data_IF_293057043232
#
_entry.id   IF_293057043232
#
_cell.length_a   1.000
_cell.length_b   1.000
_cell.length_c   1.000
_cell.angle_alpha   90.00
_cell.angle_beta   90.00
_cell.angle_gamma   90.00
#
_symmetry.space_group_name_H-M   'P 1'
#
loop_
_entity.id
_entity.type
_entity.pdbx_description
1 polymer ?
#
# COMPACT_ATOMS: atom_id res chain seq x y z
N UNK A 1 30.04 17.61 -0.64
CA UNK A 1 28.86 17.29 -0.40
C UNK A 1 27.80 17.80 -1.52
N UNK A 2 27.14 16.84 -2.38
CA UNK A 2 26.32 17.27 -3.51
C UNK A 2 25.13 17.74 -2.98
N UNK A 3 24.52 18.90 -3.15
CA UNK A 3 23.18 19.44 -2.98
C UNK A 3 22.21 18.63 -3.49
N UNK A 4 21.29 18.59 -2.26
CA UNK A 4 19.87 17.58 -2.21
C UNK A 4 19.10 18.57 -3.09
N UNK A 5 18.23 18.70 -4.35
CA UNK A 5 18.02 19.06 -4.98
C UNK A 5 15.86 18.53 -4.89
N UNK A 6 16.45 17.16 -4.86
CA UNK A 6 14.51 17.09 -4.84
C UNK A 6 14.10 15.92 -3.30
N UNK A 7 13.40 16.65 -2.80
CA UNK A 7 13.47 15.37 -1.36
C UNK A 7 11.69 15.10 -1.63
N UNK A 8 12.01 13.77 -1.61
CA UNK A 8 10.82 12.56 -1.68
C UNK A 8 10.02 12.66 -0.06
N UNK A 9 8.85 13.37 0.31
CA UNK A 9 8.21 13.27 1.29
C UNK A 9 6.92 12.75 2.00
N UNK A 10 6.54 12.13 2.74
CA UNK A 10 5.13 11.60 3.20
C UNK A 10 4.86 12.07 4.84
N UNK A 11 3.41 12.24 5.31
CA UNK A 11 3.72 12.00 6.53
C UNK A 11 2.82 10.38 6.55
N UNK A 12 3.62 9.68 7.31
CA UNK A 12 2.82 8.25 8.07
C UNK A 12 2.10 8.45 9.30
N UNK A 13 1.38 7.35 8.88
CA UNK A 13 0.47 6.92 10.32
C UNK A 13 0.78 7.32 11.29
N UNK A 14 2.17 6.10 12.01
CA UNK A 14 3.14 6.08 12.66
C UNK A 14 3.83 5.66 12.10
N UNK A 15 5.26 6.28 13.16
CA UNK A 15 6.90 6.29 12.88
C UNK A 15 7.17 4.49 12.03
N UNK A 16 6.68 3.95 12.75
CA UNK A 16 6.98 2.20 12.58
C UNK A 16 6.22 1.96 10.89
N UNK A 17 5.74 2.81 10.53
CA UNK A 17 5.58 2.87 9.13
C UNK A 17 6.87 3.13 8.06
N UNK A 18 7.03 2.33 7.14
CA UNK A 18 7.60 2.87 6.18
C UNK A 18 7.10 3.05 4.66
N UNK A 19 7.69 4.29 4.31
CA UNK A 19 6.91 5.00 2.86
C UNK A 19 7.74 4.18 1.79
N UNK A 20 6.85 3.20 1.31
CA UNK A 20 7.41 2.33 0.28
C UNK A 20 7.07 2.75 -1.31
N UNK A 21 6.58 3.67 -1.22
CA UNK A 21 6.21 4.91 -2.37
C UNK A 21 7.36 5.33 -2.93
N UNK A 22 8.19 6.67 -1.68
CA UNK A 22 9.11 6.98 -1.87
C UNK A 22 10.58 6.56 -2.32
N UNK A 23 10.74 5.00 -1.83
CA UNK A 23 11.41 3.65 -1.90
C UNK A 23 11.84 3.61 -3.26
N UNK A 24 10.60 3.24 -4.12
CA UNK A 24 10.42 3.28 -5.42
C UNK A 24 10.98 4.01 -6.34
N UNK A 25 10.35 5.83 -5.89
CA UNK A 25 10.62 6.84 -6.64
C UNK A 25 11.63 6.78 -6.64
N UNK A 26 12.23 7.26 -5.54
CA UNK A 26 14.15 7.10 -5.25
C UNK A 26 15.15 6.05 -6.43
N UNK A 27 14.44 4.77 -6.04
CA UNK A 27 15.26 3.77 -6.74
C UNK A 27 14.81 4.22 -8.55
N UNK A 28 14.00 4.64 -8.80
CA UNK A 28 14.19 4.76 -9.99
C UNK A 28 14.16 6.48 -10.50
N UNK A 29 14.65 7.19 -10.06
CA UNK A 29 15.22 8.41 -10.35
C UNK A 29 16.62 8.52 -11.56
N UNK A 30 17.49 7.33 -11.48
CA UNK A 30 18.54 7.61 -12.57
C UNK A 30 19.48 8.41 -12.02
N UNK A 31 20.06 9.16 -12.64
CA UNK A 31 20.96 10.39 -12.70
C UNK A 31 20.11 11.38 -11.48
N UNK A 32 19.40 11.87 -10.99
CA UNK A 32 19.07 12.69 -10.07
C UNK A 32 18.62 11.82 -9.21
N UNK A 33 18.55 10.44 -8.83
CA UNK A 33 19.15 9.85 -7.43
C UNK A 33 20.28 10.72 -6.06
N UNK A 34 21.23 10.59 -6.93
CA UNK A 34 22.09 11.59 -6.03
C UNK A 34 22.01 13.05 -5.54
N UNK A 35 21.34 13.42 -6.38
CA UNK A 35 20.33 14.53 -5.79
C UNK A 35 19.14 14.48 -5.12
N UNK A 36 18.92 13.39 -4.62
CA UNK A 36 17.69 13.40 -4.09
C UNK A 36 17.83 12.60 -2.82
N UNK A 37 16.61 12.82 -1.98
CA UNK A 37 16.73 12.12 -0.18
C UNK A 37 15.28 11.39 -0.05
N UNK A 38 14.72 10.97 0.72
CA UNK A 38 14.13 11.00 1.51
C UNK A 38 13.62 11.24 2.67
N UNK A 39 12.99 12.01 3.45
CA UNK A 39 12.54 12.31 4.36
C UNK A 39 11.15 12.05 4.72
N UNK A 40 10.57 11.54 6.05
CA UNK A 40 9.57 10.56 6.17
C UNK A 40 9.03 11.42 7.95
N UNK A 41 7.65 11.80 7.69
CA UNK A 41 7.09 12.59 8.87
C UNK A 41 6.17 11.46 9.53
N UNK A 42 5.77 11.75 10.88
CA UNK A 42 4.32 11.76 11.17
C UNK A 42 2.89 12.34 10.97
N UNK A 43 1.82 12.22 10.70
CA UNK A 43 0.62 12.74 10.95
C UNK A 43 0.65 13.51 12.55
N UNK A 44 1.15 13.12 13.13
CA UNK A 44 1.35 13.93 14.51
C UNK A 44 1.91 14.71 14.89
N UNK A 45 3.27 15.10 13.95
CA UNK A 45 3.86 16.35 13.96
C UNK A 45 3.22 17.48 13.46
N UNK A 46 3.98 18.60 14.12
CA UNK A 46 3.00 20.03 13.41
C UNK A 46 3.57 20.49 12.34
N UNK A 47 2.90 20.90 11.41
CA UNK A 47 2.82 21.51 10.21
C UNK A 47 4.12 22.94 9.73
N UNK A 48 4.66 23.11 10.94
CA UNK A 48 5.35 23.90 11.37
C UNK A 48 6.69 23.85 11.07
N UNK A 49 6.62 22.19 11.83
CA UNK A 49 7.95 21.35 12.13
C UNK A 49 8.56 20.39 10.80
N UNK A 50 7.32 20.32 10.17
CA UNK A 50 7.80 19.67 9.13
C UNK A 50 8.67 20.27 7.91
N UNK A 51 7.56 21.89 7.61
CA UNK A 51 7.95 22.55 6.70
C UNK A 51 9.16 23.58 6.94
N UNK A 52 9.98 23.93 8.41
CA UNK A 52 11.11 24.54 8.61
C UNK A 52 11.95 23.10 8.07
N UNK A 53 12.02 22.23 8.91
CA UNK A 53 12.55 20.76 8.47
C UNK A 53 12.80 20.57 6.62
N UNK A 54 11.76 20.73 6.04
CA UNK A 54 11.61 20.77 4.60
C UNK A 54 13.05 22.00 4.25
N UNK A 55 12.34 22.97 4.68
CA UNK A 55 12.93 24.26 3.77
C UNK A 55 14.49 24.41 4.43
N UNK A 56 15.07 23.60 5.33
CA UNK A 56 16.36 24.10 5.83
C UNK A 56 17.52 22.98 4.47
N UNK A 57 16.55 22.44 3.95
CA UNK A 57 17.55 21.33 3.14
C UNK A 57 17.69 22.51 1.80
N UNK A 58 16.88 23.35 1.63
CA UNK A 58 17.21 24.22 0.34
C UNK A 58 16.55 23.08 -1.13
N UNK A 59 15.42 22.97 -0.96
CA UNK A 59 15.34 21.89 -2.32
C UNK A 59 15.14 22.95 -3.59
N UNK A 60 14.75 22.37 -4.80
CA UNK A 60 14.19 22.69 -6.02
C UNK A 60 12.83 22.33 -5.89
N UNK A 61 13.11 21.30 -5.47
CA UNK A 61 11.52 19.72 -5.89
C UNK A 61 10.82 19.13 -4.79
N UNK A 62 9.83 19.28 -4.28
CA UNK A 62 9.31 18.91 -2.98
C UNK A 62 8.38 17.84 -3.47
N UNK A 63 8.28 16.84 -3.25
CA UNK A 63 7.07 15.27 -3.61
C UNK A 63 6.57 15.15 -2.72
N UNK A 64 5.33 15.08 -2.76
CA UNK A 64 4.31 14.61 -1.38
C UNK A 64 3.77 13.03 -1.97
N UNK A 65 3.59 11.78 -1.42
CA UNK A 65 2.90 10.97 -1.21
C UNK A 65 2.11 11.28 -0.30
N UNK A 66 0.95 11.28 -1.37
CA UNK A 66 -0.63 11.47 -0.37
C UNK A 66 -1.25 10.93 -0.27
N UNK A 67 -1.83 10.14 0.99
CA UNK A 67 -2.63 9.28 1.14
C UNK A 67 -4.16 10.06 1.95
N UNK A 68 -5.27 8.86 1.93
CA UNK A 68 -6.53 9.22 2.86
C UNK A 68 -6.24 9.52 4.33
N UNK A 69 -5.44 9.14 4.78
CA UNK A 69 -4.67 9.68 6.14
C UNK A 69 -4.34 10.80 6.40
N UNK A 70 -3.79 11.35 5.57
CA UNK A 70 -2.53 12.44 5.80
C UNK A 70 -2.67 13.62 4.83
N UNK A 71 -3.89 13.68 4.02
CA UNK A 71 -4.20 14.87 2.88
C UNK A 71 -4.50 16.07 3.81
N UNK A 72 -5.24 15.99 4.69
CA UNK A 72 -5.21 17.32 5.68
C UNK A 72 -4.18 17.82 6.20
N UNK A 73 -3.08 17.31 6.82
CA UNK A 73 -1.78 17.64 7.04
C UNK A 73 -1.09 17.62 6.31
N UNK A 74 -1.04 17.20 4.95
CA UNK A 74 -0.50 17.65 3.52
C UNK A 74 -0.52 18.54 3.43
N UNK A 75 -1.63 19.15 3.40
CA UNK A 75 -2.12 20.42 2.75
C UNK A 75 -2.09 21.69 3.66
N UNK A 76 -1.99 21.22 5.06
CA UNK A 76 -1.38 21.98 6.05
C UNK A 76 0.19 23.03 5.51
N UNK A 77 1.23 21.77 5.64
CA UNK A 77 2.34 21.69 5.59
C UNK A 77 2.89 22.14 4.22
N UNK A 78 1.52 22.17 2.93
CA UNK A 78 2.29 22.68 1.64
C UNK A 78 1.95 24.37 1.50
N UNK A 79 0.48 24.50 2.43
CA UNK A 79 0.20 26.08 2.48
C UNK A 79 1.04 26.67 3.20
N UNK A 80 1.96 26.37 4.40
CA UNK A 80 3.23 27.11 4.85
C UNK A 80 4.14 26.98 4.03
N UNK A 81 4.61 26.20 3.39
CA UNK A 81 5.83 25.91 2.28
C UNK A 81 5.85 27.49 1.58
N UNK A 82 4.23 26.97 1.03
CA UNK A 82 3.78 28.30 -0.40
C UNK A 82 4.04 29.49 -0.04
N UNK A 83 3.84 29.71 1.63
CA UNK A 83 3.47 31.32 2.10
C UNK A 83 5.16 31.51 2.43
N UNK A 84 6.18 30.59 3.19
CA UNK A 84 7.27 31.03 3.09
C UNK A 84 8.11 30.89 1.82
N UNK A 85 8.23 30.18 0.80
CA UNK A 85 8.63 29.95 -0.36
C UNK A 85 8.18 29.38 -1.56
N UNK A 86 7.54 30.41 -1.88
CA UNK A 86 6.48 30.06 -3.27
C UNK A 86 7.11 29.38 -4.48
N UNK A 87 8.02 29.75 -4.61
CA UNK A 87 9.09 29.41 -5.88
C UNK A 87 9.74 27.51 -6.00
N UNK A 88 9.60 27.40 -4.56
CA UNK A 88 10.16 25.75 -4.38
C UNK A 88 8.82 24.89 -5.34
N UNK A 89 9.39 24.39 -6.40
CA UNK A 89 8.13 23.12 -6.82
C UNK A 89 7.62 21.64 -6.06
N UNK A 90 6.42 22.04 -6.05
CA UNK A 90 5.36 21.00 -5.14
C UNK A 90 4.79 19.94 -5.86
N UNK A 91 5.31 18.63 -6.10
CA UNK A 91 4.66 17.65 -6.67
C UNK A 91 3.76 17.05 -5.72
N UNK A 92 2.53 16.74 -5.69
CA UNK A 92 1.85 15.31 -5.14
C UNK A 92 1.64 14.15 -5.91
N UNK A 93 1.49 13.15 -5.60
CA UNK A 93 1.35 11.52 -5.84
C UNK A 93 0.94 10.69 -4.85
N UNK A 94 0.29 9.27 -5.65
CA UNK A 94 -0.33 8.76 -4.39
C UNK A 94 -1.76 8.72 -4.68
N UNK A 95 -2.53 7.80 -3.88
CA UNK A 95 -3.99 7.81 -4.17
C UNK A 95 -5.39 8.33 -4.32
N UNK A 96 -5.05 9.52 -2.91
CA UNK A 96 -5.72 10.38 -2.72
C UNK A 96 -5.52 11.44 -3.92
N UNK A 97 -4.73 11.83 -4.63
CA UNK A 97 -4.76 12.85 -6.20
C UNK A 97 -4.82 11.70 -7.24
N UNK A 98 -4.75 10.76 -7.16
CA UNK A 98 -4.52 9.86 -8.85
C UNK A 98 -6.22 9.98 -9.07
N UNK A 99 -7.12 10.30 -8.73
CA UNK A 99 -8.36 10.75 -9.85
C UNK A 99 -8.73 12.13 -10.02
N UNK A 100 -8.09 12.19 -11.14
CA UNK A 100 -8.66 13.68 -11.74
C UNK A 100 -10.16 14.30 -11.60
N UNK A 101 -11.14 13.70 -11.94
CA UNK A 101 -12.97 14.28 -11.94
C UNK A 101 -12.65 14.48 -10.26
N UNK A 102 -12.21 14.53 -8.94
CA UNK A 102 -12.10 14.60 -7.77
C UNK A 102 -11.17 15.05 -6.88
N UNK A 103 -10.61 16.21 -7.27
CA UNK A 103 -9.13 16.25 -6.66
C UNK A 103 -9.89 17.04 -4.91
N UNK A 104 -8.53 16.33 -4.08
CA UNK A 104 -8.50 17.47 -3.00
C UNK A 104 -8.74 19.02 -2.93
N UNK A 105 -8.70 19.79 -1.69
CA UNK A 105 -8.08 20.88 -2.16
C UNK A 105 -6.25 21.25 -2.03
N UNK A 106 -5.85 20.09 -1.47
CA UNK A 106 -4.22 20.26 -1.59
C UNK A 106 -4.13 20.83 -3.15
N UNK A 107 -4.82 20.20 -4.31
CA UNK A 107 -4.45 20.26 -5.92
C UNK A 107 -4.48 21.23 -6.28
N UNK A 108 -5.26 22.88 -5.49
CA UNK A 108 -5.02 23.81 -5.67
C UNK A 108 -3.36 24.29 -5.35
N UNK A 109 -2.73 24.12 -3.88
CA UNK A 109 -1.66 24.27 -3.58
C UNK A 109 -0.51 23.96 -4.56
N UNK A 110 -0.68 22.73 -5.04
CA UNK A 110 0.42 21.96 -5.34
C UNK A 110 0.73 22.54 -6.69
N UNK A 111 2.36 22.56 -7.44
CA UNK A 111 2.49 22.99 -8.63
C UNK A 111 2.33 21.84 -9.76
N UNK A 112 2.17 20.77 -9.33
CA UNK A 112 2.19 19.56 -10.66
C UNK A 112 1.45 18.44 -9.40
N UNK A 113 0.96 17.50 -10.42
CA UNK A 113 0.16 16.30 -9.35
C UNK A 113 0.40 15.09 -10.40
N UNK A 114 0.88 14.19 -9.85
CA UNK A 114 1.39 12.73 -10.89
C UNK A 114 -0.04 11.79 -10.20
N UNK A 115 -0.83 10.98 -11.06
CA UNK A 115 -1.76 9.94 -11.24
C UNK A 115 -1.48 8.97 -11.40
N UNK A 116 -1.74 7.77 -10.53
CA UNK A 116 -1.50 6.04 -11.08
C UNK A 116 0.34 6.26 -10.45
N UNK A 117 0.52 5.04 -11.82
CA UNK A 117 2.41 5.22 -11.37
C UNK A 117 2.77 5.96 -11.55
N UNK A 118 3.91 6.30 -10.48
CA UNK A 118 4.54 7.52 -10.64
C UNK A 118 6.23 7.30 -11.30
N UNK A 119 6.78 6.33 -10.94
CA UNK A 119 8.12 6.24 -11.54
C UNK A 119 8.82 6.54 -12.37
N UNK A 120 8.44 6.57 -13.67
CA UNK A 120 8.72 6.90 -15.04
C UNK A 120 8.36 8.71 -15.06
N UNK A 121 7.26 8.67 -14.82
CA UNK A 121 6.85 10.45 -15.30
C UNK A 121 7.20 11.23 -14.35
N UNK A 122 7.71 10.83 -12.65
CA UNK A 122 8.53 11.90 -11.72
C UNK A 122 10.07 12.03 -12.41
N UNK A 123 10.46 11.10 -12.63
CA UNK A 123 11.79 10.86 -13.31
C UNK A 123 11.99 12.32 -14.56
N UNK A 124 10.63 11.92 -15.21
CA UNK A 124 10.47 13.12 -16.32
C UNK A 124 10.29 14.57 -15.82
N UNK A 125 9.05 14.74 -15.28
CA UNK A 125 8.96 15.88 -14.55
C UNK A 125 9.99 16.24 -13.99
N UNK A 126 10.73 15.65 -13.23
CA UNK A 126 12.67 16.05 -12.48
C UNK A 126 13.43 16.76 -13.17
N UNK A 127 13.39 16.21 -14.26
CA UNK A 127 13.97 16.67 -15.81
C UNK A 127 13.99 17.52 -16.23
N UNK A 128 12.80 18.18 -16.33
CA UNK A 128 12.32 19.02 -16.78
C UNK A 128 11.94 19.79 -16.31
N UNK A 129 11.97 20.11 -15.12
CA UNK A 129 11.74 21.27 -13.42
C UNK A 129 13.61 21.36 -13.93
N UNK A 130 14.47 20.95 -13.32
CA UNK A 130 15.87 21.37 -13.47
C UNK A 130 16.79 21.49 -14.36
N UNK A 131 15.73 21.06 -15.40
CA UNK A 131 16.79 22.01 -16.75
C UNK A 131 15.84 23.43 -17.04
N UNK A 132 14.54 23.85 -16.07
CA UNK A 132 14.23 24.64 -16.09
C UNK A 132 13.10 24.74 -17.80
N UNK A 133 12.65 23.35 -17.95
CA UNK A 133 11.31 23.60 -18.73
C UNK A 133 10.40 24.06 -17.75
N UNK A 134 8.69 24.61 -18.63
CA UNK A 134 7.69 24.32 -18.16
C UNK A 134 7.12 23.14 -18.63
N UNK A 135 6.77 22.34 -17.81
CA UNK A 135 5.51 20.96 -17.88
C UNK A 135 4.15 21.36 -18.65
N UNK A 136 3.27 21.19 -19.61
CA UNK A 136 2.63 21.62 -20.28
C UNK A 136 1.20 21.82 -19.36
N UNK A 137 1.13 20.25 -18.64
CA UNK A 137 0.50 20.10 -18.13
C UNK A 137 0.85 20.47 -16.70
N UNK A 138 -0.72 20.69 -16.18
CA UNK A 138 -0.61 20.66 -14.01
C UNK A 138 -0.37 19.18 -13.31
N UNK A 139 -1.81 18.25 -14.59
CA UNK A 139 -1.56 17.07 -14.17
C UNK A 139 -1.47 15.80 -15.21
N UNK A 140 -0.37 15.03 -14.50
CA UNK A 140 0.45 14.57 -15.38
C UNK A 140 -0.57 12.72 -15.09
N UNK A 141 -0.87 12.28 -16.06
CA UNK A 141 -0.67 11.01 -16.19
C UNK A 141 0.20 10.37 -15.99
N UNK A 142 0.41 8.81 -14.78
CA UNK A 142 1.33 8.10 -14.21
C UNK A 142 1.41 7.02 -15.69
N UNK A 143 2.78 6.72 -15.68
CA UNK A 143 2.88 5.42 -17.05
C UNK A 143 3.75 4.86 -16.34
N UNK A 144 2.75 3.21 -16.37
CA UNK A 144 3.27 2.38 -16.01
C UNK A 144 4.54 1.66 -16.21
N UNK A 145 5.33 1.39 -15.51
CA UNK A 145 6.78 1.10 -16.09
C UNK A 145 6.75 -0.63 -16.15
N UNK A 146 6.81 -1.56 -17.16
CA UNK A 146 7.37 -3.27 -16.78
C UNK A 146 8.09 -3.21 -15.65
N UNK A 147 7.30 -4.03 -14.64
CA UNK A 147 8.21 -4.41 -13.35
C UNK A 147 9.59 -5.26 -13.52
N UNK A 148 10.20 -5.93 -14.71
CA UNK A 148 11.15 -6.41 -15.35
C UNK A 148 12.14 -5.31 -15.73
N UNK A 149 11.63 -3.64 -15.70
CA UNK A 149 12.52 -2.56 -15.87
C UNK A 149 12.54 -1.89 -14.54
N UNK A 150 11.66 -1.87 -13.88
CA UNK A 150 11.65 -1.42 -12.53
C UNK A 150 13.17 -1.85 -11.44
N UNK A 151 13.75 -0.91 -10.94
CA UNK A 151 14.69 -0.85 -10.00
C UNK A 151 13.95 -1.01 -8.29
N UNK A 152 14.18 -2.27 -8.15
CA UNK A 152 13.78 -2.57 -7.18
C UNK A 152 14.11 -1.84 -5.57
N UNK A 153 13.35 -1.78 -5.07
CA UNK A 153 13.32 -0.49 -3.85
C UNK A 153 14.27 -0.39 -2.24
N UNK A 154 14.62 -1.97 -2.58
CA UNK A 154 14.85 -2.70 -1.34
C UNK A 154 16.12 -2.73 -0.45
N UNK A 155 17.18 -2.03 -1.78
CA UNK A 155 18.18 -1.53 -0.37
C UNK A 155 18.09 -0.13 -0.03
N UNK A 156 17.25 0.72 -0.43
CA UNK A 156 16.83 2.27 0.41
C UNK A 156 16.13 2.12 1.38
N UNK A 157 16.13 1.00 1.95
CA UNK A 157 15.75 0.51 3.55
C UNK A 157 17.44 0.83 4.35
N UNK A 158 17.27 1.94 4.76
CA UNK A 158 18.61 2.06 6.01
C UNK A 158 18.47 1.25 7.09
N UNK A 159 19.64 1.31 8.03
CA UNK A 159 19.38 0.55 9.15
C UNK A 159 18.55 0.52 10.55
N UNK A 160 18.46 2.00 10.13
CA UNK A 160 17.53 2.18 11.02
C UNK A 160 15.86 2.13 10.83
N UNK A 161 15.71 2.10 9.77
CA UNK A 161 14.40 1.10 9.23
C UNK A 161 14.06 -0.52 9.35
N UNK A 162 15.53 -1.09 9.00
CA UNK A 162 15.59 -2.26 9.32
C UNK A 162 15.40 -2.77 10.97
N UNK A 163 16.30 -1.83 11.69
CA UNK A 163 15.84 -2.39 13.26
C UNK A 163 14.80 -1.90 13.59
N UNK A 164 13.68 -0.82 13.34
CA UNK A 164 12.40 -0.04 13.99
C UNK A 164 11.75 -0.28 13.33
N UNK A 165 11.12 -0.50 11.84
CA UNK A 165 9.99 -0.26 11.56
C UNK A 165 9.84 -1.60 10.52
N UNK A 166 8.24 -1.25 10.08
CA UNK A 166 7.97 -2.30 9.07
C UNK A 166 8.71 -2.49 7.62
N UNK A 167 8.80 -3.36 7.51
CA UNK A 167 9.60 -4.06 5.85
C UNK A 167 8.52 -4.42 5.00
N UNK A 168 8.14 -3.09 3.95
CA UNK A 168 7.40 -3.79 3.06
C UNK A 168 7.52 -3.92 1.81
N UNK A 169 7.32 -4.91 1.16
CA UNK A 169 7.64 -6.17 0.57
C UNK A 169 6.84 -6.32 -0.88
N UNK A 170 6.74 -6.35 -1.70
CA UNK A 170 5.86 -6.24 -2.76
C UNK A 170 5.88 -7.41 -4.20
N UNK A 171 5.51 -8.59 -4.04
CA UNK A 171 6.17 -10.15 -4.32
C UNK A 171 4.90 -9.56 -6.16
N UNK A 172 4.19 -8.85 -6.23
CA UNK A 172 3.05 -8.62 -7.00
C UNK A 172 2.20 -7.48 -7.64
N UNK A 173 2.23 -6.72 -8.37
CA UNK A 173 1.15 -5.86 -8.46
C UNK A 173 0.06 -5.53 -8.86
N UNK A 174 -0.85 -4.68 -8.52
CA UNK A 174 -2.00 -5.29 -9.22
C UNK A 174 -2.67 -6.32 -8.48
N UNK A 175 -4.40 -6.47 -8.23
CA UNK A 175 -5.65 -7.42 -8.46
C UNK A 175 -6.35 -7.36 -9.75
N UNK A 176 -6.82 -8.56 -9.83
CA UNK A 176 -7.77 -9.20 -11.24
C UNK A 176 -8.89 -8.99 -10.35
N UNK A 177 -9.25 -8.41 -9.24
CA UNK A 177 -10.85 -8.54 -8.35
C UNK A 177 -11.67 -7.24 -8.93
N UNK A 178 -12.76 -7.07 -9.12
CA UNK A 178 -13.42 -5.66 -8.94
C UNK A 178 -14.25 -5.09 -8.01
N UNK A 179 -13.48 -5.62 -6.78
CA UNK A 179 -14.74 -4.92 -5.57
C UNK A 179 -15.48 -3.65 -5.32
N UNK A 180 -15.85 -3.14 -5.46
CA UNK A 180 -16.12 -1.73 -6.16
C UNK A 180 -15.74 -0.60 -5.16
N UNK A 181 -15.75 -1.20 -3.24
CA UNK A 181 -15.22 -0.20 -2.93
C UNK A 181 -13.69 -0.52 -2.45
N UNK A 182 -13.22 -0.52 -2.97
CA UNK A 182 -11.47 -0.82 -3.79
C UNK A 182 -10.86 -0.42 -4.66
N UNK A 183 -9.90 0.55 -4.42
CA UNK A 183 -9.38 1.42 -5.55
C UNK A 183 -8.36 0.00 -6.88
N UNK A 184 -7.80 -0.84 -5.89
CA UNK A 184 -7.44 -2.08 -6.70
C UNK A 184 -8.66 -2.37 -7.99
N UNK A 185 -9.85 -2.49 -8.21
CA UNK A 185 -10.52 -2.65 -9.04
C UNK A 185 -10.66 -1.83 -10.31
N UNK A 186 -9.51 -0.89 -10.33
CA UNK A 186 -9.27 -0.12 -11.16
C UNK A 186 -8.20 -1.12 -12.25
N UNK A 187 -7.43 -1.57 -11.30
CA UNK A 187 -6.71 -2.79 -12.15
C UNK A 187 -7.52 -3.98 -12.71
N UNK A 188 -6.60 -4.16 -14.04
CA UNK A 188 -6.64 -5.30 -14.89
C UNK A 188 -6.53 -6.56 -14.67
N UNK A 189 -5.16 -6.92 -14.32
CA UNK A 189 -4.35 -7.61 -13.82
C UNK A 189 -3.08 -7.57 -12.34
N UNK A 190 -3.10 -9.01 -12.38
CA UNK A 190 -1.96 -8.84 -11.19
C UNK A 190 -0.99 -9.45 -12.03
N UNK A 191 0.29 -8.99 -11.80
CA UNK A 191 1.52 -9.38 -12.58
C UNK A 191 2.36 -9.47 -11.22
N UNK A 192 3.05 -10.34 -11.22
CA UNK A 192 4.15 -11.54 -10.21
C UNK A 192 5.10 -10.46 -10.36
N UNK A 193 6.27 -10.57 -9.66
CA UNK A 193 8.06 -9.74 -9.98
C UNK A 193 8.52 -10.88 -10.75
N UNK A 194 9.34 -11.25 -11.26
CA UNK A 194 10.47 -12.23 -11.02
C UNK A 194 10.68 -12.80 -9.97
N UNK A 195 10.49 -13.99 -9.88
CA UNK A 195 10.72 -14.69 -8.90
C UNK A 195 11.93 -14.64 -8.21
N UNK A 196 13.30 -15.20 -8.64
CA UNK A 196 14.31 -15.47 -8.16
C UNK A 196 15.21 -13.82 -7.97
N UNK A 197 14.65 -12.67 -8.69
CA UNK A 197 15.35 -11.37 -8.42
C UNK A 197 14.72 -10.72 -7.12
N UNK A 198 13.15 -11.38 -7.44
CA UNK A 198 12.43 -11.01 -5.53
C UNK A 198 12.91 -11.65 -4.15
N UNK A 199 13.59 -12.97 -4.65
CA UNK A 199 14.30 -13.45 -3.57
C UNK A 199 15.40 -13.01 -3.43
N UNK A 200 16.07 -12.95 -3.94
CA UNK A 200 17.20 -12.40 -3.71
C UNK A 200 17.61 -11.07 -3.26
N UNK A 201 16.32 -10.01 -3.22
CA UNK A 201 16.40 -8.81 -2.38
C UNK A 201 15.66 -9.13 -1.37
N UNK A 202 14.88 -10.11 -0.82
CA UNK A 202 15.10 -10.64 0.18
C UNK A 202 15.81 -11.39 1.66
N UNK A 203 16.64 -11.87 0.67
CA UNK A 203 18.00 -12.13 0.94
C UNK A 203 18.63 -11.30 1.55
N UNK A 204 19.15 -10.54 0.57
CA UNK A 204 19.63 -9.18 0.80
C UNK A 204 19.11 -8.41 2.31
N UNK A 205 17.74 -8.12 2.15
CA UNK A 205 17.55 -7.69 2.85
C UNK A 205 17.54 -8.51 4.89
N UNK A 206 17.07 -9.91 4.62
CA UNK A 206 17.38 -10.74 5.83
C UNK A 206 18.40 -11.48 6.54
N UNK A 207 19.42 -11.02 5.25
CA UNK A 207 21.30 -10.68 5.87
C UNK A 207 21.48 -9.57 6.15
N UNK A 208 20.69 -8.59 6.33
CA UNK A 208 21.06 -7.08 6.83
C UNK A 208 20.18 -7.18 8.24
N UNK A 209 19.39 -7.93 8.63
CA UNK A 209 18.99 -7.90 9.79
C UNK A 209 17.16 -7.98 9.65
N UNK A 210 16.60 -7.46 9.27
CA UNK A 210 14.82 -7.61 8.42
C UNK A 210 14.43 -8.90 9.48
N UNK A 211 13.49 -8.96 9.87
CA UNK A 211 12.89 -10.44 10.54
C UNK A 211 11.21 -9.67 10.27
N UNK A 212 10.83 -8.51 10.21
CA UNK A 212 9.34 -8.11 9.93
C UNK A 212 9.07 -7.56 8.17
N UNK A 213 8.12 -8.69 7.56
CA UNK A 213 7.62 -8.35 6.65
C UNK A 213 6.24 -8.46 6.41
N UNK A 214 6.13 -6.96 6.04
CA UNK A 214 4.45 -6.90 5.44
C UNK A 214 4.33 -6.94 4.20
N UNK A 215 3.97 -7.39 3.22
CA UNK A 215 3.33 -7.83 2.16
C UNK A 215 2.32 -7.50 1.76
N UNK A 216 2.48 -5.93 0.70
CA UNK A 216 1.76 -5.17 0.19
C UNK A 216 0.42 -6.01 -0.70
N UNK A 217 1.03 -6.67 -1.61
CA UNK A 217 0.15 -7.97 -2.21
C UNK A 217 -1.31 -7.86 -1.98
N UNK A 218 -1.78 -7.43 -2.73
CA UNK A 218 -3.74 -7.23 -2.51
C UNK A 218 -3.91 -8.32 -2.45
N UNK A 219 -3.77 -9.28 -3.19
CA UNK A 219 -3.66 -11.17 -2.77
C UNK A 219 -2.52 -11.96 -3.15
N UNK A 220 -2.14 -12.42 -1.81
CA UNK A 220 -0.80 -13.04 -1.64
C UNK A 220 -0.98 -14.52 -2.67
N UNK A 221 -2.16 -15.06 -2.14
CA UNK A 221 -2.35 -16.65 -2.96
C UNK A 221 -2.72 -16.66 -4.35
N UNK A 222 -2.88 -15.71 -5.46
CA UNK A 222 -3.40 -16.10 -6.53
C UNK A 222 -2.34 -16.86 -7.79
N UNK A 223 -1.34 -16.97 -7.41
CA UNK A 223 0.01 -18.45 -7.90
C UNK A 223 0.27 -18.89 -6.89
N UNK A 224 -0.14 -20.15 -6.32
CA UNK A 224 -0.06 -21.08 -5.80
C UNK A 224 1.33 -21.35 -5.64
N UNK A 225 2.12 -21.38 -6.99
CA UNK A 225 3.25 -21.69 -6.93
C UNK A 225 4.19 -20.45 -6.69
N UNK A 226 3.92 -19.80 -6.84
CA UNK A 226 5.06 -18.55 -6.11
C UNK A 226 4.89 -18.21 -4.63
N UNK A 227 3.57 -18.04 -4.24
CA UNK A 227 3.22 -18.08 -2.77
C UNK A 227 3.65 -19.05 -2.32
N UNK A 228 4.04 -20.54 -3.06
CA UNK A 228 4.67 -21.46 -2.09
C UNK A 228 6.16 -21.20 -1.97
N UNK A 229 7.13 -20.82 -3.23
CA UNK A 229 8.22 -20.94 -3.52
C UNK A 229 8.92 -19.45 -2.05
N UNK A 230 8.07 -18.22 -1.98
CA UNK A 230 8.53 -17.47 -0.98
C UNK A 230 8.28 -18.02 0.36
N UNK A 231 6.67 -18.61 0.77
CA UNK A 231 7.04 -19.34 2.01
C UNK A 231 7.88 -20.29 2.44
N UNK A 232 8.43 -21.05 1.61
CA UNK A 232 9.56 -21.85 1.58
C UNK A 232 10.96 -21.55 1.44
N UNK A 233 11.19 -20.33 1.04
CA UNK A 233 12.15 -19.28 1.11
C UNK A 233 12.59 -18.86 2.57
N UNK A 234 11.53 -18.19 3.29
CA UNK A 234 11.40 -17.45 4.76
C UNK A 234 11.26 -19.24 5.44
N UNK A 235 11.18 -20.03 5.23
CA UNK A 235 10.65 -21.32 6.26
C UNK A 235 12.26 -22.03 6.35
N UNK A 236 12.61 -22.13 5.28
CA UNK A 236 14.63 -22.23 5.30
C UNK A 236 15.59 -21.84 6.21
N UNK A 237 14.97 -20.32 6.58
CA UNK A 237 15.04 -18.91 7.41
C UNK A 237 14.53 -18.70 8.30
N UNK A 238 13.78 -19.67 8.56
CA UNK A 238 13.00 -19.17 9.97
C UNK A 238 14.22 -19.43 11.08
N UNK A 239 13.20 -18.07 12.30
CA UNK A 239 14.10 -17.65 13.30
C UNK A 239 12.66 -17.30 14.09
N UNK A 240 13.58 -17.33 15.36
CA UNK A 240 12.18 -17.10 16.56
C UNK A 240 12.09 -15.69 16.49
N UNK A 241 12.81 -14.56 15.63
CA UNK A 241 12.02 -13.10 15.80
C UNK A 241 11.29 -12.87 13.70
N UNK A 242 11.03 -14.37 13.06
CA UNK A 242 11.13 -13.79 11.93
C UNK A 242 9.18 -13.96 11.67
N UNK A 243 9.13 -12.87 11.29
CA UNK A 243 7.53 -12.27 11.15
C UNK A 243 7.01 -11.94 10.24
N UNK A 244 6.11 -12.60 9.21
CA UNK A 244 5.68 -12.68 7.82
C UNK A 244 3.90 -11.61 8.29
N UNK A 245 4.01 -11.24 6.96
CA UNK A 245 2.18 -10.77 7.44
C UNK A 245 1.82 -10.14 5.76
N UNK A 246 0.50 -11.27 5.41
CA UNK A 246 0.07 -11.09 4.52
C UNK A 246 -1.38 -10.58 3.78
N UNK A 247 -1.75 -10.21 3.17
CA UNK A 247 -3.04 -10.19 2.86
C UNK A 247 -3.71 -11.35 1.44
N UNK A 248 -4.16 -11.88 1.95
CA UNK A 248 -5.43 -13.35 1.36
C UNK A 248 -6.80 -13.51 1.41
N UNK A 249 -6.81 -13.77 0.14
CA UNK A 249 -8.28 -14.36 -0.30
C UNK A 249 -8.80 -15.57 0.29
N UNK A 250 -9.93 -15.31 1.40
CA UNK A 250 -10.38 -16.25 2.23
C UNK A 250 -10.49 -17.44 1.22
N UNK A 251 -11.17 -17.81 0.46
CA UNK A 251 -11.99 -18.71 -0.53
C UNK A 251 -10.85 -19.68 -1.28
N UNK A 252 -9.82 -19.00 -1.57
CA UNK A 252 -8.84 -19.91 -2.43
C UNK A 252 -7.61 -20.46 -1.69
N UNK A 253 -7.52 -21.62 -0.56
CA UNK A 253 -6.28 -22.60 0.05
C UNK A 253 -6.27 -23.59 -0.66
N UNK A 254 -5.18 -23.88 -1.75
CA UNK A 254 -5.27 -25.08 -2.03
C UNK A 254 -4.01 -25.78 -1.20
N UNK A 255 -4.41 -27.34 -1.25
CA UNK A 255 -3.04 -28.45 -0.28
C UNK A 255 -2.10 -28.00 -0.39
N UNK A 256 -1.40 -27.61 -1.39
CA UNK A 256 0.19 -27.33 -1.86
C UNK A 256 -0.01 -26.12 -0.72
N UNK A 257 -0.66 -24.94 -0.63
CA UNK A 257 -0.31 -23.89 0.48
C UNK A 257 -0.72 -24.28 1.55
N UNK A 258 -1.44 -25.14 2.12
CA UNK A 258 -2.23 -25.46 3.27
C UNK A 258 -0.98 -26.21 4.16
N UNK A 259 -0.57 -27.51 3.15
CA UNK A 259 0.71 -28.13 3.71
C UNK A 259 2.39 -27.38 3.95
N UNK A 260 2.41 -26.03 3.34
CA UNK A 260 3.58 -25.17 3.62
C UNK A 260 3.14 -24.22 4.71
N UNK A 261 2.13 -23.87 4.64
CA UNK A 261 1.70 -23.42 6.11
C UNK A 261 1.96 -23.48 7.76
N UNK A 262 1.36 -25.34 7.05
CA UNK A 262 1.24 -25.83 8.53
C UNK A 262 2.70 -25.92 9.25
N UNK A 263 3.95 -25.88 8.39
CA UNK A 263 4.90 -26.03 8.68
C UNK A 263 5.82 -25.22 9.64
N UNK A 264 4.98 -23.50 9.56
CA UNK A 264 5.58 -22.63 10.36
C UNK A 264 5.09 -22.47 11.86
N UNK A 265 6.32 -22.19 12.36
CA UNK A 265 5.97 -22.26 14.02
C UNK A 265 4.78 -21.13 14.42
N UNK A 266 4.21 -21.74 15.48
CA UNK A 266 3.36 -20.46 16.41
C UNK A 266 3.64 -18.97 16.46
N UNK A 267 2.80 -18.27 16.12
CA UNK A 267 3.27 -16.69 16.28
C UNK A 267 4.16 -15.85 14.56
N UNK A 268 4.57 -16.70 14.15
CA UNK A 268 5.34 -16.28 13.29
C UNK A 268 4.68 -15.76 11.57
N UNK A 269 3.39 -15.99 11.40
CA UNK A 269 2.78 -15.54 10.04
C UNK A 269 1.66 -15.24 10.82
N UNK A 270 1.44 -13.73 10.30
CA UNK A 270 -0.29 -13.29 9.95
C UNK A 270 -0.93 -12.97 8.62
N UNK A 271 -2.40 -13.31 9.08
CA UNK A 271 -2.88 -13.59 7.45
C UNK A 271 -3.95 -12.16 7.53
N UNK A 272 -4.18 -11.13 6.93
CA UNK A 272 -4.87 -10.22 7.02
C UNK A 272 -6.58 -10.46 6.16
N UNK A 273 -7.64 -11.01 6.19
CA UNK A 273 -8.24 -11.54 5.61
C UNK A 273 -9.75 -11.06 5.58
N UNK A 274 -9.58 -10.07 3.92
CA UNK A 274 -10.79 -9.29 3.81
C UNK A 274 -12.14 -10.12 3.43
N UNK A 275 -13.02 -10.73 4.17
CA UNK A 275 -14.71 -11.27 4.85
C UNK A 275 -15.30 -10.01 3.50
N UNK A 276 -15.38 -8.71 4.32
CA UNK A 276 -16.24 -7.60 3.99
C UNK A 276 -17.50 -7.99 4.42
N UNK A 277 -18.34 -9.11 3.91
CA UNK A 277 -19.52 -9.44 4.50
C UNK A 277 -19.99 -10.90 4.00
N UNK A 278 -20.44 -11.57 4.82
CA UNK A 278 -20.94 -13.20 4.23
C UNK A 278 -22.73 -12.76 3.40
N UNK A 279 -23.34 -11.93 3.18
CA UNK A 279 -24.53 -11.64 2.74
C UNK A 279 -24.23 -11.60 1.17
N UNK A 280 -24.92 -12.67 0.69
CA UNK A 280 -24.84 -13.10 -0.86
C UNK A 280 -25.41 -12.00 -2.13
N UNK A 281 -26.31 -11.31 -1.51
CA UNK A 281 -27.03 -10.32 -2.37
C UNK A 281 -26.00 -8.50 -2.23
N UNK A 282 -25.39 -8.31 -0.96
CA UNK A 282 -24.02 -7.49 -0.85
C UNK A 282 -23.10 -7.88 -1.83
N UNK A 283 -22.79 -8.69 -1.44
CA UNK A 283 -21.51 -9.20 -2.17
C UNK A 283 -21.88 -9.53 -3.74
N UNK A 284 -22.76 -9.37 -4.70
CA UNK A 284 -23.16 -9.39 -5.53
C UNK A 284 -23.33 -7.88 -6.19
N UNK A 285 -24.13 -6.92 -5.31
CA UNK A 285 -23.98 -5.10 -5.12
C UNK A 285 -22.66 -4.70 -5.24
N UNK A 286 -21.50 -5.23 -5.02
CA UNK A 286 -20.69 -4.82 -4.87
C UNK A 286 -19.18 -4.85 -5.59
N UNK A 287 -19.90 -6.28 -6.58
CA UNK A 287 -18.97 -6.83 -7.29
C UNK A 287 -17.99 -8.05 -6.46
N UNK A 288 -18.17 -7.92 -5.31
CA UNK A 288 -16.93 -8.85 -4.35
C UNK A 288 -17.84 -10.58 -4.99
N UNK A 289 -16.93 -11.15 -5.73
CA UNK A 289 -16.67 -12.70 -5.67
C UNK A 289 -15.96 -13.13 -4.61
N UNK A 290 -17.15 -14.22 -3.54
CA UNK A 290 -16.06 -14.54 -2.40
C UNK A 290 -17.11 -16.02 -2.42
N UNK A 291 -17.18 -17.43 -2.33
CA UNK A 291 -17.74 -18.33 -1.90
C UNK A 291 -17.40 -18.34 -0.12
N UNK A 292 -18.72 -18.28 0.42
CA UNK A 292 -19.10 -17.81 1.51
C UNK A 292 -18.47 -19.48 2.73
N UNK A 293 -18.68 -20.34 2.16
CA UNK A 293 -18.46 -22.15 2.54
C UNK A 293 -17.18 -22.57 2.50
N UNK A 294 -16.33 -21.82 1.41
CA UNK A 294 -15.12 -21.97 1.22
C UNK A 294 -14.15 -20.97 2.22
N UNK A 295 -14.72 -20.03 2.56
CA UNK A 295 -14.20 -19.10 3.16
C UNK A 295 -14.24 -19.53 4.74
N UNK A 296 -15.60 -19.92 5.08
CA UNK A 296 -15.47 -20.45 6.20
C UNK A 296 -14.50 -21.92 6.37
N UNK A 297 -14.75 -22.44 5.78
CA UNK A 297 -13.96 -23.91 5.78
C UNK A 297 -12.43 -23.89 6.04
N UNK A 298 -11.79 -22.64 5.17
CA UNK A 298 -10.55 -22.45 4.90
C UNK A 298 -10.08 -21.39 6.04
N UNK A 299 -10.64 -20.59 6.68
CA UNK A 299 -10.46 -19.99 8.36
C UNK A 299 -10.43 -20.93 9.13
N UNK A 300 -11.58 -22.07 9.28
CA UNK A 300 -11.28 -23.14 10.69
C UNK A 300 -10.23 -23.76 10.44
N UNK A 301 -10.12 -24.08 8.98
CA UNK A 301 -8.84 -24.88 8.77
C UNK A 301 -7.59 -24.32 9.12
N UNK A 302 -7.36 -23.23 8.73
CA UNK A 302 -6.38 -22.17 9.00
C UNK A 302 -6.22 -22.08 10.59
N UNK A 303 -7.54 -22.31 11.55
CA UNK A 303 -7.03 -22.03 12.55
C UNK A 303 -6.94 -22.96 13.78
N UNK A 304 -7.34 -24.45 13.00
CA UNK A 304 -7.25 -25.25 13.57
C UNK A 304 -5.54 -26.10 13.45
N UNK A 305 -5.00 -25.97 12.54
CA UNK A 305 -3.94 -26.90 11.82
C UNK A 305 -2.54 -25.58 11.34
N UNK A 306 -2.31 -24.56 11.76
CA UNK A 306 -1.67 -23.70 11.38
C UNK A 306 -1.29 -22.66 13.11
N UNK A 307 -0.33 -22.14 13.19
CA UNK A 307 -0.04 -21.04 14.13
C UNK A 307 -0.23 -19.46 14.02
N UNK A 308 -0.59 -19.33 13.15
CA UNK A 308 -1.12 -18.01 11.76
C UNK A 308 -1.93 -17.19 12.83
N UNK A 309 -1.70 -16.05 13.23
CA UNK A 309 -2.44 -14.72 13.51
C UNK A 309 -3.30 -14.54 12.62
N UNK A 310 -4.70 -14.90 12.96
CA UNK A 310 -5.77 -13.82 11.69
C UNK A 310 -6.53 -13.28 12.13
N UNK A 311 -6.14 -12.24 11.09
CA UNK A 311 -7.03 -11.02 11.21
C UNK A 311 -8.25 -10.90 9.91
N UNK A 312 -9.26 -11.03 10.61
CA UNK A 312 -10.22 -10.68 9.58
C UNK A 312 -11.10 -9.80 9.92
N UNK A 313 -11.43 -9.33 8.22
CA UNK A 313 -12.32 -7.96 8.28
C UNK A 313 -13.19 -8.22 8.14
N UNK A 314 -14.73 -6.87 8.11
CA UNK A 314 -15.74 -6.77 7.98
C UNK A 314 -15.67 -5.36 7.78
N UNK A 315 -16.68 -5.41 6.48
CA UNK A 315 -17.21 -3.79 6.24
C UNK A 315 -18.68 -3.87 6.21
N UNK A 316 -18.83 -2.50 7.19
CA UNK A 316 -20.44 -2.15 7.96
C UNK A 316 -20.64 -0.94 6.73
N UNK A 317 -22.30 -0.95 6.38
CA UNK A 317 -22.27 0.48 5.45
C UNK A 317 -22.19 0.19 4.06
N UNK A 318 -21.95 -0.70 3.72
CA UNK A 318 -22.28 -1.49 2.09
C UNK A 318 -23.49 -1.30 1.61
N UNK A 319 -23.77 -0.93 0.25
CA UNK A 319 -24.77 -1.10 -0.31
C UNK A 319 -25.69 -1.76 0.17
N UNK A 320 -26.92 -1.85 0.88
CA UNK A 320 -27.50 -3.00 1.36
C UNK A 320 -27.89 -3.32 2.74
N UNK A 321 -26.69 -2.87 3.45
CA UNK A 321 -26.58 -3.15 4.66
C UNK A 321 -27.51 -2.35 5.64
N UNK A 322 -27.79 -3.38 6.13
CA UNK A 322 -29.53 -2.83 7.84
C UNK A 322 -28.00 -3.77 8.72
N UNK A 323 -28.92 -3.46 9.55
CA UNK A 323 -27.96 -3.68 11.09
C UNK A 323 -28.31 -5.02 11.68
N UNK A 324 -29.47 -5.99 10.98
CA UNK A 324 -29.56 -7.10 11.10
C UNK A 324 -28.79 -7.96 10.21
N UNK A 325 -28.48 -7.88 8.97
CA UNK A 325 -27.86 -8.81 8.12
C UNK A 325 -26.22 -8.37 8.56
N UNK A 326 -25.99 -7.23 8.79
CA UNK A 326 -24.40 -7.02 9.34
C UNK A 326 -24.78 -7.98 10.50
N UNK A 327 -25.69 -8.15 12.03
CA UNK A 327 -25.14 -8.67 12.46
C UNK A 327 -25.53 -10.51 12.56
N UNK A 328 -25.56 -10.69 11.59
CA UNK A 328 -25.59 -12.09 10.99
C UNK A 328 -24.26 -12.63 10.26
N UNK A 329 -23.46 -11.69 9.50
CA UNK A 329 -22.17 -11.53 9.06
C UNK A 329 -21.65 -11.34 10.10
N UNK A 330 -21.54 -10.67 11.07
CA UNK A 330 -20.74 -10.40 12.34
C UNK A 330 -20.62 -11.90 13.17
N UNK A 331 -21.75 -12.42 13.46
CA UNK A 331 -21.69 -13.52 14.64
C UNK A 331 -21.26 -14.62 13.44
N UNK A 332 -21.42 -14.41 12.22
CA UNK A 332 -20.80 -16.10 11.74
C UNK A 332 -19.31 -15.90 11.74
N UNK A 333 -19.12 -14.88 11.42
CA UNK A 333 -16.94 -14.69 11.68
C UNK A 333 -16.88 -14.54 12.77
N UNK A 334 -17.02 -14.23 14.05
CA UNK A 334 -17.15 -14.77 15.35
C UNK A 334 -17.03 -16.01 15.74
N UNK A 335 -18.24 -17.13 14.89
CA UNK A 335 -18.40 -18.20 15.41
C UNK A 335 -17.32 -18.97 14.66
N UNK A 336 -16.28 -18.25 13.78
CA UNK A 336 -15.11 -18.89 12.71
C UNK A 336 -13.71 -18.30 13.69
N UNK A 337 -14.03 -18.05 14.73
CA UNK A 337 -13.05 -18.02 15.81
C UNK A 337 -11.60 -17.16 15.46
N UNK A 338 -11.44 -16.27 14.45
CA UNK A 338 -10.39 -15.49 14.25
C UNK A 338 -9.95 -14.41 15.49
N UNK A 339 -8.78 -14.66 15.67
CA UNK A 339 -7.89 -13.98 16.57
C UNK A 339 -8.15 -12.48 16.94
N UNK A 340 -8.44 -11.65 15.32
CA UNK A 340 -9.03 -10.47 15.59
C UNK A 340 -9.79 -10.31 14.31
N UNK A 341 -10.59 -9.31 14.77
CA UNK A 341 -12.17 -9.01 13.78
C UNK A 341 -11.90 -7.59 13.91
N UNK A 342 -11.54 -7.21 12.57
CA UNK A 342 -11.45 -5.79 12.53
C UNK A 342 -12.85 -4.76 11.86
N UNK A 343 -13.41 -4.23 12.54
CA UNK A 343 -14.86 -3.55 11.82
C UNK A 343 -14.43 -2.40 11.04
N UNK A 344 -14.46 -2.38 10.05
CA UNK A 344 -14.29 -1.16 8.85
C UNK A 344 -15.69 -0.36 8.78
N UNK A 345 -15.63 0.83 9.01
CA UNK A 345 -16.91 1.73 8.66
C UNK A 345 -16.57 1.90 6.65
N UNK A 346 -17.52 1.74 5.99
CA UNK A 346 -17.65 2.12 4.97
C UNK A 346 -16.96 3.36 4.24
N UNK A 347 -15.55 3.25 3.78
CA UNK A 347 -15.01 4.51 3.63
C UNK A 347 -14.91 4.60 1.94
N UNK A 348 -15.47 5.79 1.91
CA UNK A 348 -15.48 6.73 0.06
C UNK A 348 -14.34 6.69 -0.70
N UNK A 349 -13.81 6.36 -0.99
CA UNK A 349 -12.59 6.30 -1.73
C UNK A 349 -12.34 6.84 -2.94
N UNK A 350 -11.92 7.87 -3.17
CA UNK A 350 -12.17 9.26 -4.38
C UNK A 350 -11.69 7.87 -5.97
N UNK A 351 -12.36 7.99 -6.64
CA UNK A 351 -12.27 7.02 -8.04
C UNK A 351 -12.32 5.48 -7.43
N UNK A 352 -12.83 5.35 -6.07
CA UNK A 352 -13.48 3.93 -6.26
C UNK A 352 -14.87 3.66 -6.71
N UNK A 353 -14.92 2.63 -7.42
CA UNK A 353 -16.30 2.03 -8.65
C UNK A 353 -17.86 2.38 -7.34
N UNK A 354 -17.75 2.02 -5.99
CA UNK A 354 -18.71 2.18 -5.06
C UNK A 354 -19.33 3.34 -4.86
N UNK A 355 -18.56 4.66 -5.72
CA UNK A 355 -19.94 5.90 -5.42
C UNK A 355 -20.51 6.00 -6.85
N UNK A 356 -20.73 4.99 -7.51
CA UNK A 356 -22.10 4.93 -8.47
C UNK A 356 -23.26 4.42 -7.83
N UNK A 357 -23.40 4.02 -6.33
CA UNK A 357 -24.43 3.88 -5.78
C UNK A 357 -24.86 5.41 -4.87
N UNK A 358 -24.29 6.21 -4.68
CA UNK A 358 -24.77 7.45 -4.16
C UNK A 358 -26.16 7.96 -4.76
N UNK A 359 -26.15 8.24 -5.63
CA UNK A 359 -27.47 8.58 -5.75
C UNK A 359 -28.64 7.58 -5.49
N UNK A 360 -28.67 6.48 -5.78
CA UNK A 360 -29.33 5.24 -5.17
C UNK A 360 -29.78 5.45 -3.46
N UNK A 361 -28.54 5.53 -2.90
CA UNK A 361 -28.56 5.10 -1.51
C UNK A 361 -28.55 6.37 -0.50
N UNK A 362 -28.76 7.74 -1.09
CA UNK A 362 -28.67 8.96 -0.45
C UNK A 362 -29.61 9.27 0.29
#
# INVERSE_FOLDING_TARGET
MQQTEILLTTLNARYMHSAFALRYLYANLADYQARAAIQEFTIHERAIDIAEKLLDQKPAIIAFSVYIWNIEETTSVVGLIKQIQPDIKIVAGGPEVSFAGDLPALAELVDYIITGPGEKSFYRLCHQLLSRQIPLNRVIAGEATPLDELHLPYRYYNDEDIRNRLIYVEASRGCPFKCEFCLSALDKTAKPFELTRFLDEMEALHNRGARNFKFIDRTFNLKVSSSVAILEFFLERMSDDLYLHFEVIPDQLPDLLKKTLAKFPRNSLQFEIGVQTFDREIQSLISRKQDNDKTSENLTWLRENTGAHIHADLIFGLPGDSLENFAESFNQLIGLGPQEIQLGILKRLRGAPINRHTDTYQ
#
